data_IF_883456201766
#
_entry.id   IF_883456201766
#
_cell.length_a   1.000
_cell.length_b   1.000
_cell.length_c   1.000
_cell.angle_alpha   90.00
_cell.angle_beta   90.00
_cell.angle_gamma   90.00
#
_symmetry.space_group_name_H-M   'P 1'
#
loop_
_entity.id
_entity.type
_entity.pdbx_description
1 polymer ?
#
# COMPACT_ATOMS: atom_id res chain seq x y z
N UNK A 1 21.63 23.69 -5.67
CA UNK A 1 20.28 22.87 -5.19
C UNK A 1 19.53 23.51 -6.02
N UNK A 2 18.45 22.27 -6.61
CA UNK A 2 17.54 22.51 -7.88
C UNK A 2 16.11 22.22 -7.20
N UNK A 3 15.13 23.30 -7.60
CA UNK A 3 13.63 23.13 -7.30
C UNK A 3 12.73 22.38 -8.50
N UNK A 4 12.48 21.06 -7.96
CA UNK A 4 11.07 20.83 -8.81
C UNK A 4 9.54 20.98 -8.58
N UNK A 5 8.38 21.49 -9.85
CA UNK A 5 7.39 21.87 -9.32
C UNK A 5 6.73 20.56 -9.36
N UNK A 6 5.48 20.40 -9.05
CA UNK A 6 4.18 19.50 -8.91
C UNK A 6 4.55 18.36 -9.84
N UNK A 7 4.41 19.12 -11.25
CA UNK A 7 4.31 18.79 -12.68
C UNK A 7 5.65 18.27 -12.94
N UNK A 8 7.06 18.30 -12.58
CA UNK A 8 8.13 17.75 -12.88
C UNK A 8 8.26 16.67 -11.87
N UNK A 9 7.73 17.13 -10.50
CA UNK A 9 7.89 15.35 -10.06
C UNK A 9 7.20 14.20 -10.53
N UNK A 10 6.56 14.26 -11.55
CA UNK A 10 5.85 13.36 -11.86
C UNK A 10 5.02 12.25 -11.02
N UNK A 11 4.28 12.91 -10.10
CA UNK A 11 3.24 12.42 -9.11
C UNK A 11 2.59 10.91 -9.71
N UNK A 12 2.36 9.82 -9.73
CA UNK A 12 1.81 8.68 -9.80
C UNK A 12 1.06 8.06 -8.14
N UNK A 13 0.95 7.11 -8.41
CA UNK A 13 -0.19 5.75 -7.44
C UNK A 13 1.50 5.09 -6.70
N UNK A 14 1.79 5.53 -5.68
CA UNK A 14 3.44 5.26 -4.79
C UNK A 14 4.51 5.37 -5.90
N UNK A 15 4.25 6.63 -6.46
CA UNK A 15 5.37 6.60 -7.87
C UNK A 15 5.82 8.10 -8.12
N UNK A 16 6.99 8.72 -8.66
CA UNK A 16 7.71 9.59 -9.31
C UNK A 16 9.23 9.42 -9.74
N UNK A 17 9.41 10.60 -9.89
CA UNK A 17 10.61 11.23 -10.56
C UNK A 17 11.43 10.56 -10.08
N UNK A 18 11.46 10.64 -8.44
CA UNK A 18 12.80 10.20 -7.59
C UNK A 18 13.27 8.78 -7.28
N UNK A 19 12.02 8.21 -7.63
CA UNK A 19 12.26 6.19 -8.17
C UNK A 19 12.74 6.07 -9.65
N UNK A 20 12.59 6.78 -10.20
CA UNK A 20 13.40 6.60 -12.27
C UNK A 20 14.42 7.65 -12.16
N UNK A 21 14.18 8.66 -12.84
CA UNK A 21 15.25 9.34 -13.81
C UNK A 21 15.98 10.28 -12.32
N UNK A 22 15.98 10.61 -11.50
CA UNK A 22 16.58 10.83 -10.17
C UNK A 22 17.14 9.96 -9.45
N UNK A 23 16.70 8.45 -9.63
CA UNK A 23 16.73 7.40 -8.44
C UNK A 23 18.99 7.39 -8.38
N UNK A 24 18.99 7.59 -7.27
CA UNK A 24 20.58 7.33 -6.24
C UNK A 24 21.22 8.67 -7.29
N UNK A 25 20.60 9.95 -8.13
CA UNK A 25 20.95 11.00 -8.21
C UNK A 25 20.44 12.36 -7.32
N UNK A 26 19.66 12.21 -6.84
CA UNK A 26 19.45 13.32 -6.26
C UNK A 26 18.65 13.27 -4.31
N UNK A 27 18.85 13.93 -3.62
CA UNK A 27 18.28 13.89 -2.18
C UNK A 27 17.24 15.05 -2.34
N UNK A 28 16.59 14.46 -1.31
CA UNK A 28 15.64 15.59 -0.98
C UNK A 28 15.41 16.25 0.25
N UNK A 29 15.86 17.66 0.16
CA UNK A 29 16.48 18.50 1.74
C UNK A 29 14.98 19.39 1.91
N UNK A 30 14.15 19.56 1.14
CA UNK A 30 13.01 20.06 1.78
C UNK A 30 12.05 20.11 1.00
N UNK A 31 10.34 20.31 1.53
CA UNK A 31 9.06 20.09 0.92
C UNK A 31 8.57 21.38 0.82
N UNK A 32 8.31 21.33 -0.45
CA UNK A 32 7.04 22.77 -0.28
C UNK A 32 5.60 22.62 -0.27
N UNK A 33 4.45 22.93 0.74
CA UNK A 33 3.23 22.39 0.69
C UNK A 33 2.13 23.46 0.38
N UNK A 34 1.44 23.97 -0.38
CA UNK A 34 0.75 24.53 -0.50
C UNK A 34 -0.85 24.47 0.04
N UNK A 35 -1.49 25.22 0.97
CA UNK A 35 -2.84 24.44 1.75
C UNK A 35 -3.72 25.62 1.57
N UNK A 36 -4.77 25.46 0.82
CA UNK A 36 -6.11 26.31 0.69
C UNK A 36 -6.42 26.45 2.17
N UNK A 37 -6.64 28.22 2.25
CA UNK A 37 -7.21 28.82 2.99
C UNK A 37 -8.45 28.83 3.22
N UNK A 38 -9.27 28.68 2.02
CA UNK A 38 -10.85 27.82 2.42
C UNK A 38 -10.57 26.79 1.98
N UNK A 39 -10.85 26.17 3.82
CA UNK A 39 -10.63 24.36 3.65
C UNK A 39 -11.45 23.94 3.23
N UNK A 40 -11.77 22.98 2.77
CA UNK A 40 -12.90 21.60 2.03
C UNK A 40 -11.96 20.60 2.61
N UNK A 41 -13.49 19.79 2.77
CA UNK A 41 -12.88 18.49 3.49
C UNK A 41 -12.95 17.57 2.26
N UNK A 42 -11.86 16.59 2.28
CA UNK A 42 -12.24 15.71 1.50
C UNK A 42 -13.13 14.12 2.10
N UNK A 43 -13.93 13.87 2.67
CA UNK A 43 -14.70 12.79 2.86
C UNK A 43 -15.07 11.44 2.32
N UNK A 44 -14.52 11.24 1.33
CA UNK A 44 -14.46 10.22 0.21
C UNK A 44 -14.47 8.72 0.46
N UNK A 45 -13.31 8.80 1.61
CA UNK A 45 -12.67 7.50 2.60
C UNK A 45 -14.12 7.02 3.38
N UNK A 46 -14.26 5.96 3.44
CA UNK A 46 -15.52 5.68 3.91
C UNK A 46 -15.60 6.33 5.83
N UNK A 47 -14.66 5.49 6.61
CA UNK A 47 -15.16 6.14 8.13
C UNK A 47 -15.67 7.61 8.01
N UNK A 48 -14.90 8.41 6.86
CA UNK A 48 -14.96 9.92 7.04
C UNK A 48 -16.38 10.29 6.43
N UNK A 49 -17.15 9.84 5.81
CA UNK A 49 -18.43 9.42 5.05
C UNK A 49 -19.37 9.78 6.27
N UNK A 50 -19.27 9.57 7.49
CA UNK A 50 -19.80 10.00 8.49
C UNK A 50 -19.92 11.26 9.21
N UNK A 51 -19.04 12.35 8.68
CA UNK A 51 -18.87 13.86 8.95
C UNK A 51 -19.75 14.22 8.05
N UNK A 52 -20.52 15.81 8.45
CA UNK A 52 -21.28 16.46 7.57
C UNK A 52 -20.48 17.57 6.58
N UNK A 53 -20.57 17.55 5.21
CA UNK A 53 -19.49 18.31 4.78
C UNK A 53 -19.43 19.40 4.98
N UNK A 54 -20.36 19.94 5.66
CA UNK A 54 -21.08 22.06 6.18
C UNK A 54 -20.29 21.78 7.55
N UNK A 55 -20.10 21.10 8.28
CA UNK A 55 -19.88 20.93 9.66
C UNK A 55 -18.63 20.34 9.97
N UNK A 56 -17.94 19.40 9.30
CA UNK A 56 -16.90 19.00 9.60
C UNK A 56 -15.64 20.14 9.93
N UNK A 57 -14.72 19.73 10.69
CA UNK A 57 -13.62 20.51 10.89
C UNK A 57 -12.44 20.26 10.72
N UNK A 58 -11.07 20.70 10.20
CA UNK A 58 -10.12 19.68 9.96
C UNK A 58 -9.80 19.21 11.19
N UNK A 59 -10.12 18.86 12.50
CA UNK A 59 -9.58 17.98 13.56
C UNK A 59 -10.30 17.13 13.71
N UNK A 60 -11.66 16.75 13.52
CA UNK A 60 -12.24 16.22 13.32
C UNK A 60 -12.31 15.35 12.36
N UNK A 61 -11.82 15.47 11.14
CA UNK A 61 -11.01 14.72 10.34
C UNK A 61 -9.79 14.19 10.56
N UNK A 62 -8.95 14.54 11.02
CA UNK A 62 -7.91 13.89 11.58
C UNK A 62 -7.96 13.16 12.64
N UNK A 63 -8.77 13.16 13.72
CA UNK A 63 -9.72 12.43 15.07
C UNK A 63 -9.86 11.27 14.34
N UNK A 64 -10.90 11.35 12.97
CA UNK A 64 -11.34 9.92 12.95
C UNK A 64 -10.38 9.01 11.82
N UNK A 65 -8.83 9.99 10.85
CA UNK A 65 -8.10 8.84 10.21
C UNK A 65 -7.04 8.40 11.66
N UNK A 66 -7.22 9.15 12.29
CA UNK A 66 -5.73 8.61 13.35
C UNK A 66 -6.21 7.38 14.37
N UNK A 67 -7.81 7.44 14.20
CA UNK A 67 -8.43 6.34 15.19
C UNK A 67 -8.59 5.73 14.49
N UNK A 68 -8.88 5.43 13.33
CA UNK A 68 -8.96 3.95 12.02
C UNK A 68 -7.93 3.69 11.67
N UNK A 69 -6.21 4.15 11.82
CA UNK A 69 -5.65 3.81 11.38
C UNK A 69 -4.72 2.84 12.84
N UNK A 70 -4.78 3.48 14.23
CA UNK A 70 -4.64 3.09 14.95
C UNK A 70 -5.14 1.13 15.39
N UNK A 71 -6.55 1.58 14.90
CA UNK A 71 -7.13 -0.08 14.70
C UNK A 71 -6.80 -0.63 14.09
N UNK A 72 -6.19 -0.45 12.53
CA UNK A 72 -5.77 -0.68 11.57
C UNK A 72 -4.66 -1.17 11.35
N UNK A 73 -4.11 -0.50 11.84
CA UNK A 73 -2.04 -0.64 11.51
C UNK A 73 -1.28 -1.51 12.30
N UNK A 74 -0.91 -2.38 12.71
CA UNK A 74 -0.19 -2.64 13.66
C UNK A 74 1.12 -1.11 14.07
N UNK A 75 1.22 -0.91 15.26
CA UNK A 75 2.35 0.06 15.51
C UNK A 75 3.97 -0.69 15.48
N UNK A 76 4.73 0.04 14.78
CA UNK A 76 5.46 -0.44 14.42
C UNK A 76 6.86 -0.66 15.96
N UNK A 77 6.77 0.20 16.74
CA UNK A 77 7.39 -0.31 18.08
C UNK A 77 7.00 -1.57 19.08
N UNK A 78 5.71 -2.02 18.28
CA UNK A 78 4.84 -2.77 18.83
C UNK A 78 5.85 -4.39 18.48
N UNK A 79 4.88 -4.04 16.93
CA UNK A 79 5.03 -5.18 16.00
C UNK A 79 6.16 -4.58 15.32
N UNK A 80 7.47 -4.65 14.78
CA UNK A 80 8.29 -4.20 13.62
C UNK A 80 7.26 -4.40 12.17
N UNK A 81 7.02 -3.44 11.59
CA UNK A 81 6.55 -3.76 10.33
C UNK A 81 6.79 -2.43 9.18
N UNK A 82 6.84 -2.34 7.94
CA UNK A 82 6.74 -1.37 6.85
C UNK A 82 5.68 -1.26 6.58
N UNK A 83 4.70 -0.89 7.41
CA UNK A 83 3.14 -0.69 6.76
C UNK A 83 2.73 -1.81 5.56
N UNK A 84 2.02 -1.41 4.20
CA UNK A 84 1.26 -2.44 3.45
C UNK A 84 2.58 -2.27 2.51
N UNK A 85 2.56 -3.88 2.60
CA UNK A 85 4.06 -4.45 1.77
C UNK A 85 3.59 -4.46 0.53
N UNK A 86 2.11 -5.08 -0.14
CA UNK A 86 2.13 -4.40 -1.45
C UNK A 86 1.41 -3.48 -1.66
N UNK A 87 1.52 -2.58 -3.29
CA UNK A 87 0.85 -1.93 -3.68
C UNK A 87 -0.82 -2.59 -4.35
N UNK A 88 -1.38 -2.30 -3.95
CA UNK A 88 -3.20 -2.23 -4.75
C UNK A 88 -2.96 -2.16 -6.66
N UNK A 89 -2.91 -3.47 -6.51
CA UNK A 89 -2.81 -3.61 -8.49
C UNK A 89 -3.80 -2.71 -9.22
N UNK A 90 -3.88 -2.27 -10.28
CA UNK A 90 -4.23 -1.88 -11.49
C UNK A 90 -4.16 -2.38 -11.90
N UNK A 91 -5.59 -3.07 -12.89
CA UNK A 91 -5.77 -4.00 -13.98
C UNK A 91 -7.01 -3.33 -14.71
N UNK A 92 -6.82 -3.65 -16.10
CA UNK A 92 -7.57 -3.61 -17.11
C UNK A 92 -8.86 -3.46 -16.69
N UNK A 93 -10.34 -2.76 -17.30
CA UNK A 93 -11.60 -3.16 -17.38
C UNK A 93 -12.32 -4.52 -17.76
N UNK A 94 -11.41 -5.54 -18.76
CA UNK A 94 -11.94 -6.35 -18.88
C UNK A 94 -10.93 -7.45 -18.33
N UNK A 95 -10.25 -7.43 -17.53
CA UNK A 95 -9.85 -8.26 -16.56
C UNK A 95 -10.66 -7.87 -14.82
N UNK A 96 -11.14 -6.96 -14.88
CA UNK A 96 -11.63 -6.94 -13.66
C UNK A 96 -13.59 -7.28 -13.86
N UNK A 97 -14.05 -7.24 -15.31
CA UNK A 97 -15.13 -7.72 -14.88
C UNK A 97 -15.16 -9.55 -15.39
N UNK A 98 -14.39 -9.61 -15.70
CA UNK A 98 -13.98 -11.76 -15.50
C UNK A 98 -13.76 -11.76 -13.85
N UNK A 99 -12.98 -11.46 -13.64
CA UNK A 99 -12.86 -11.59 -11.94
C UNK A 99 -14.17 -11.07 -10.82
N UNK A 100 -15.17 -9.26 -10.83
CA UNK A 100 -16.08 -9.36 -10.80
C UNK A 100 -17.31 -10.46 -10.75
N UNK A 101 -17.21 -11.21 -12.42
CA UNK A 101 -18.12 -12.42 -12.31
C UNK A 101 -17.97 -13.22 -11.54
N UNK A 102 -16.76 -13.82 -11.24
CA UNK A 102 -16.42 -15.09 -10.62
C UNK A 102 -16.23 -14.18 -8.88
N UNK A 103 -15.85 -13.37 -8.52
CA UNK A 103 -16.15 -12.96 -7.01
C UNK A 103 -16.85 -11.67 -6.46
N UNK A 104 -18.51 -11.91 -6.54
CA UNK A 104 -19.18 -10.70 -6.10
C UNK A 104 -18.42 -10.09 -5.54
N UNK A 105 -17.50 -10.25 -4.06
CA UNK A 105 -17.40 -9.83 -3.20
C UNK A 105 -16.22 -8.69 -3.50
N UNK A 106 -15.95 -8.74 -4.56
CA UNK A 106 -14.33 -8.19 -5.22
C UNK A 106 -14.71 -6.38 -4.87
N UNK A 107 -13.44 -6.47 -4.14
CA UNK A 107 -13.17 -4.65 -3.88
C UNK A 107 -12.37 -3.58 -5.04
N UNK A 108 -12.95 -3.11 -5.10
CA UNK A 108 -12.22 -2.34 -6.28
C UNK A 108 -12.64 -0.65 -6.22
N UNK A 109 -11.30 0.21 -6.90
CA UNK A 109 -11.48 1.39 -6.81
C UNK A 109 -11.90 1.82 -8.75
N UNK A 110 -12.61 2.79 -8.98
CA UNK A 110 -12.04 3.45 -10.31
C UNK A 110 -10.61 4.08 -10.02
N UNK A 111 -9.47 3.78 -11.31
CA UNK A 111 -8.23 4.66 -11.49
C UNK A 111 -8.49 5.52 -12.99
N UNK A 112 -7.22 6.23 -12.99
CA UNK A 112 -6.85 6.65 -14.52
C UNK A 112 -7.04 5.63 -15.77
N UNK A 113 -6.36 4.92 -15.51
CA UNK A 113 -6.39 3.72 -16.30
C UNK A 113 -6.75 2.08 -15.75
N UNK A 114 -8.52 1.95 -15.68
CA UNK A 114 -8.75 0.82 -15.42
C UNK A 114 -9.08 1.17 -14.23
N UNK A 115 -9.14 -0.41 -13.05
CA UNK A 115 -9.57 -0.73 -11.76
C UNK A 115 -8.48 -0.44 -11.18
N UNK A 116 -8.68 -0.41 -9.88
CA UNK A 116 -7.75 -0.28 -8.45
C UNK A 116 -8.06 -1.78 -7.85
N UNK A 117 -7.89 -2.87 -7.72
CA UNK A 117 -7.90 -3.54 -6.76
C UNK A 117 -7.47 -3.55 -4.97
N UNK A 118 -8.31 -3.70 -4.00
CA UNK A 118 -7.91 -4.19 -2.88
C UNK A 118 -6.87 -5.03 -2.36
N UNK A 119 -5.55 -5.10 -2.86
CA UNK A 119 -4.39 -6.20 -2.48
C UNK A 119 -4.92 -6.51 -0.85
N UNK A 120 -5.19 -5.78 -0.02
CA UNK A 120 -5.40 -6.92 0.85
C UNK A 120 -6.91 -7.36 1.26
N UNK A 121 -8.01 -7.00 0.47
CA UNK A 121 -8.96 -8.63 -0.03
C UNK A 121 -8.58 -9.39 -0.42
N UNK A 122 -8.06 -9.40 -1.23
CA UNK A 122 -7.34 -10.31 -2.54
C UNK A 122 -6.42 -11.62 -1.32
N UNK A 123 -5.50 -10.76 -0.53
CA UNK A 123 -4.75 -11.80 0.16
C UNK A 123 -5.48 -12.16 1.38
N UNK A 124 -6.42 -11.54 1.71
CA UNK A 124 -7.97 -12.21 2.41
C UNK A 124 -7.96 -13.36 2.00
N UNK A 125 -8.70 -13.21 1.18
CA UNK A 125 -9.15 -14.14 0.31
C UNK A 125 -8.34 -15.28 0.43
N UNK A 126 -7.38 -15.08 -0.29
CA UNK A 126 -5.99 -16.15 0.18
C UNK A 126 -6.51 -16.98 1.16
N UNK A 127 -6.47 -17.15 2.41
CA UNK A 127 -6.87 -17.02 4.11
C UNK A 127 -5.40 -17.00 4.31
N UNK A 128 -5.20 -16.00 4.35
CA UNK A 128 -3.44 -15.57 4.75
C UNK A 128 -3.25 -14.92 6.06
N UNK A 129 -4.02 -14.33 6.06
CA UNK A 129 -4.24 -13.55 7.48
C UNK A 129 -3.45 -14.39 8.65
N UNK A 130 -2.61 -14.35 9.66
CA UNK A 130 -1.86 -15.11 10.30
C UNK A 130 -0.72 -16.61 9.73
N UNK A 131 -0.85 -16.29 8.33
CA UNK A 131 0.47 -17.02 7.94
C UNK A 131 1.56 -16.88 8.04
N UNK A 132 2.35 -17.81 8.97
CA UNK A 132 3.79 -17.36 9.06
C UNK A 132 5.12 -18.41 8.74
N UNK A 133 5.84 -17.41 8.03
CA UNK A 133 7.29 -18.12 7.67
C UNK A 133 8.32 -17.50 8.69
N UNK A 134 9.24 -18.46 8.73
CA UNK A 134 10.06 -18.36 9.54
C UNK A 134 9.57 -17.34 10.54
N UNK A 135 10.30 -16.10 11.15
CA UNK A 135 9.63 -15.60 12.33
C UNK A 135 8.58 -14.19 11.51
N UNK A 136 8.40 -14.36 10.63
CA UNK A 136 7.70 -13.64 9.88
C UNK A 136 5.93 -14.04 9.37
N UNK A 137 5.20 -13.06 9.60
CA UNK A 137 3.54 -13.19 9.75
C UNK A 137 2.89 -12.59 8.65
N UNK A 138 1.55 -12.80 8.33
CA UNK A 138 0.73 -11.63 7.54
C UNK A 138 -0.08 -11.22 8.73
N UNK A 139 -0.21 -9.98 8.89
CA UNK A 139 -1.13 -9.47 9.99
C UNK A 139 -2.54 -9.82 9.78
N UNK A 140 -2.87 -10.61 11.19
CA UNK A 140 -3.92 -10.88 11.16
C UNK A 140 -5.32 -9.82 11.13
N UNK A 141 -5.28 -8.44 11.49
CA UNK A 141 -6.36 -7.47 11.07
C UNK A 141 -5.77 -7.10 9.99
N UNK A 142 -4.68 -7.33 9.25
CA UNK A 142 -4.07 -6.82 8.13
C UNK A 142 -3.46 -7.09 7.11
N UNK A 143 -4.22 -7.77 7.03
CA UNK A 143 -3.94 -9.01 5.05
C UNK A 143 -2.59 -8.16 4.36
N UNK A 144 -2.57 -6.80 4.11
CA UNK A 144 -1.83 -5.91 3.46
C UNK A 144 -0.40 -6.01 4.20
N UNK A 145 -0.07 -5.96 5.33
CA UNK A 145 0.94 -5.65 6.37
C UNK A 145 1.57 -6.98 6.85
N UNK A 146 3.05 -7.33 6.47
CA UNK A 146 3.75 -8.71 6.89
C UNK A 146 4.57 -7.95 8.35
N UNK A 147 4.42 -8.56 8.84
CA UNK A 147 4.96 -7.91 10.54
C UNK A 147 6.29 -8.90 10.75
N UNK A 148 7.62 -8.88 11.56
CA UNK A 148 8.63 -9.25 12.59
C UNK A 148 7.62 -9.59 13.64
N UNK A 149 7.11 -10.61 13.72
CA UNK A 149 6.65 -11.63 14.51
C UNK A 149 7.33 -12.00 15.97
N UNK A 150 8.21 -13.01 15.50
CA UNK A 150 8.77 -13.51 16.00
C UNK A 150 10.48 -13.94 15.66
N UNK A 151 11.15 -12.67 15.54
CA UNK A 151 12.63 -12.59 15.25
C UNK A 151 12.41 -12.78 14.20
N UNK A 152 11.93 -12.29 12.98
CA UNK A 152 11.79 -12.37 11.48
C UNK A 152 13.01 -12.09 10.91
N UNK A 153 13.74 -12.71 10.15
CA UNK A 153 14.98 -12.49 9.61
C UNK A 153 14.49 -11.96 7.83
N UNK A 154 15.27 -11.29 7.13
CA UNK A 154 15.07 -10.64 6.05
C UNK A 154 14.74 -11.65 5.36
N UNK A 155 15.35 -12.97 5.26
CA UNK A 155 15.02 -14.12 4.48
C UNK A 155 13.42 -14.14 4.66
N UNK A 156 12.88 -14.67 5.91
CA UNK A 156 11.44 -15.43 6.19
C UNK A 156 10.53 -14.12 5.69
N UNK A 157 10.66 -12.95 5.55
CA UNK A 157 9.90 -11.77 4.90
C UNK A 157 9.93 -11.48 3.65
N UNK A 158 10.90 -12.49 2.37
CA UNK A 158 11.22 -12.61 1.47
C UNK A 158 10.64 -13.36 0.88
N UNK A 159 10.58 -14.63 1.33
CA UNK A 159 9.97 -16.21 1.59
C UNK A 159 8.33 -15.64 1.55
N UNK A 160 7.87 -15.03 2.93
CA UNK A 160 6.66 -14.98 3.02
C UNK A 160 6.06 -13.94 1.73
N UNK A 161 6.69 -12.99 1.66
CA UNK A 161 6.13 -11.99 0.24
C UNK A 161 5.85 -12.60 -0.69
N UNK A 162 6.93 -13.50 -1.62
CA UNK A 162 6.51 -14.60 -2.39
C UNK A 162 5.54 -15.09 -2.63
N UNK A 163 5.19 -16.19 -1.48
CA UNK A 163 4.14 -17.13 -0.97
C UNK A 163 3.32 -16.19 -1.17
N UNK A 164 2.66 -15.45 -0.42
CA UNK A 164 1.28 -14.32 -0.89
C UNK A 164 1.47 -13.54 -2.26
N UNK A 165 2.44 -12.99 -2.86
CA UNK A 165 2.25 -12.75 -4.17
C UNK A 165 1.96 -14.22 -5.04
N UNK A 166 2.33 -15.29 -5.15
CA UNK A 166 2.43 -16.52 -5.68
C UNK A 166 0.80 -17.27 -5.89
N UNK A 167 0.68 -16.92 -4.08
CA UNK A 167 -0.89 -16.91 -3.96
C UNK A 167 -2.33 -16.27 -4.64
N UNK A 168 -1.84 -15.20 -4.63
CA UNK A 168 -2.56 -14.04 -5.40
C UNK A 168 -3.09 -14.01 -7.13
N UNK A 169 -1.95 -14.40 -7.22
CA UNK A 169 -1.34 -14.78 -8.69
C UNK A 169 -2.37 -16.03 -9.13
N UNK A 170 -2.26 -17.08 -8.26
CA UNK A 170 -2.60 -18.59 -8.90
C UNK A 170 -4.11 -18.53 -8.45
N UNK A 171 -4.74 -17.63 -7.45
CA UNK A 171 -6.23 -17.46 -7.08
C UNK A 171 -7.29 -16.90 -8.04
N UNK A 172 -6.05 -15.45 -8.76
CA UNK A 172 -6.57 -14.32 -9.48
C UNK A 172 -6.60 -13.99 -10.63
N UNK A 173 -5.26 -14.76 -11.25
CA UNK A 173 -4.41 -13.72 -12.07
C UNK A 173 -4.39 -12.85 -11.71
N UNK A 174 -3.68 -12.24 -10.42
CA UNK A 174 -3.38 -10.41 -10.47
C UNK A 174 -1.76 -10.94 -9.76
N UNK A 175 -0.87 -9.99 -10.49
CA UNK A 175 0.53 -10.45 -9.96
C UNK A 175 0.52 -8.76 -8.99
N UNK A 176 1.00 -9.53 -7.57
CA UNK A 176 1.62 -8.30 -6.50
C UNK A 176 2.51 -7.43 -7.09
N UNK A 177 3.00 -6.21 -6.84
CA UNK A 177 4.16 -5.70 -6.88
C UNK A 177 4.36 -4.99 -5.21
N UNK A 178 5.55 -5.37 -4.75
CA UNK A 178 6.14 -4.64 -3.81
C UNK A 178 6.07 -2.94 -3.40
N UNK A 179 5.49 -3.07 -2.70
CA UNK A 179 5.36 -1.26 -2.29
C UNK A 179 6.91 -1.06 -1.33
N UNK A 180 7.26 -2.04 -0.45
CA UNK A 180 8.37 -1.93 0.40
C UNK A 180 9.48 -1.86 -0.51
N UNK A 181 10.65 -1.09 -0.20
CA UNK A 181 12.04 -1.35 -0.99
C UNK A 181 12.86 -2.49 -0.11
N UNK A 182 13.51 -3.45 -1.01
CA UNK A 182 14.37 -4.91 -0.49
C UNK A 182 15.62 -3.67 -0.76
N UNK A 183 16.66 -3.70 0.26
CA UNK A 183 18.05 -3.36 -0.03
C UNK A 183 19.13 -3.91 0.59
N UNK A 184 19.62 -4.75 -0.70
CA UNK A 184 20.72 -5.39 -1.07
C UNK A 184 22.31 -4.86 -0.36
N UNK A 185 23.17 -5.67 -0.35
CA UNK A 185 24.57 -4.84 0.01
C UNK A 185 25.28 -3.95 -0.34
N UNK A 186 24.73 -3.53 -1.95
CA UNK A 186 25.02 -2.48 -2.69
C UNK A 186 23.99 -1.31 -3.04
N UNK A 187 22.77 -1.89 -2.95
CA UNK A 187 21.69 -1.34 -4.20
C UNK A 187 20.46 -2.06 -3.44
N UNK A 188 19.71 -0.93 -3.97
CA UNK A 188 18.09 -1.68 -3.77
C UNK A 188 17.99 -2.73 -5.03
N UNK A 189 17.19 -4.05 -4.27
CA UNK A 189 17.07 -5.30 -4.91
C UNK A 189 15.22 -5.09 -5.04
N UNK A 190 15.21 -6.15 -6.45
CA UNK A 190 13.77 -6.64 -6.34
C UNK A 190 13.54 -8.02 -5.67
N UNK A 191 11.93 -8.16 -5.33
CA UNK A 191 11.43 -9.55 -4.87
C UNK A 191 11.84 -10.37 -5.84
N UNK A 192 12.00 -10.71 -7.42
CA UNK A 192 12.00 -11.37 -7.96
C UNK A 192 13.28 -11.62 -8.26
N UNK A 193 14.30 -11.11 -7.60
CA UNK A 193 16.16 -10.99 -7.74
C UNK A 193 16.38 -11.84 -6.51
N UNK A 194 15.18 -12.38 -5.63
CA UNK A 194 15.91 -12.54 -4.43
C UNK A 194 15.13 -14.30 -4.33
N UNK A 195 14.92 -14.55 -5.19
CA UNK A 195 13.94 -16.29 -4.86
C UNK A 195 14.97 -16.82 -5.65
#
# INVERSE_FOLDING_TARGET
MKRLTREACLFGYRDSIFKHQLKDKAIVTAIGLALDKKWQPNLSYGPLQSLEPTTATPKAVFDIVVKVRQEKLPDPKVTGNAGSFFKNPIISLEQYDVLKAQFDALVAYPANEGMKLAAGWLIDQCGLKGHQIGGAMVHPNQALVLVNHSGATAQDIVELAAFVRQSVLDKFGVELEHEVRFMGAQQEVYLKDLL
#
